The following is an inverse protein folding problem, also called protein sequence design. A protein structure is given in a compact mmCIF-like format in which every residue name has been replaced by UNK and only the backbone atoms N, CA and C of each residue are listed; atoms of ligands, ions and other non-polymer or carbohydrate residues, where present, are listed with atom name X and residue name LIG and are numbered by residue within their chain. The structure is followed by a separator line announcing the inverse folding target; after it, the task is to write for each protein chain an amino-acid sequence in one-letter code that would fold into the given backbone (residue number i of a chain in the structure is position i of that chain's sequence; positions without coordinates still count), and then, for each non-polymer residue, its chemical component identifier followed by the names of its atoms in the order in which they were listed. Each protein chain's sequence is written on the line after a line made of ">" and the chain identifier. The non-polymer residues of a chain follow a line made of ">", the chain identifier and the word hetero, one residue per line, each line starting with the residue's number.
data_IF_435502488083
#
_entry.id   IF_435502488083
#
_cell.length_a   1.000
_cell.length_b   1.000
_cell.length_c   1.000
_cell.angle_alpha   90.00
_cell.angle_beta   90.00
_cell.angle_gamma   90.00
#
_symmetry.space_group_name_H-M   'P 1'
#
loop_
_entity.id
_entity.type
_entity.pdbx_description
1 polymer ?
#
# COMPACT_ATOMS: atom_id res chain seq x y z
N UNK A 1 5.15 -5.67 28.26
CA UNK A 1 3.63 -6.81 27.85
C UNK A 1 3.06 -6.06 26.01
N UNK A 2 2.20 -6.29 25.31
CA UNK A 2 1.76 -5.58 24.89
C UNK A 2 0.00 -5.47 25.19
N UNK A 3 -0.44 -4.44 24.76
CA UNK A 3 -1.36 -3.91 25.17
C UNK A 3 -2.41 -3.11 23.67
N UNK A 4 -3.47 -3.70 24.23
CA UNK A 4 -4.55 -3.04 22.58
C UNK A 4 -4.55 -1.98 22.35
N UNK A 5 -5.20 -1.17 23.90
CA UNK A 5 -5.28 0.10 23.87
C UNK A 5 -4.19 0.97 23.29
N UNK A 6 -3.12 0.97 24.11
CA UNK A 6 -1.47 1.71 23.62
C UNK A 6 -0.55 0.89 22.82
N UNK A 7 -0.73 -0.20 22.19
CA UNK A 7 0.81 -0.79 21.07
C UNK A 7 -0.29 -0.80 19.63
N UNK A 8 -1.59 -1.76 19.87
CA UNK A 8 -2.66 -2.05 18.62
C UNK A 8 -3.47 -0.55 18.15
N UNK A 9 -4.34 0.30 19.31
CA UNK A 9 -5.04 1.20 18.74
C UNK A 9 -4.21 1.82 18.00
N UNK A 10 -3.44 2.70 18.31
CA UNK A 10 -2.46 4.05 17.46
C UNK A 10 -1.90 3.58 16.22
N UNK A 11 -2.32 2.11 15.92
CA UNK A 11 -1.68 1.53 14.38
C UNK A 11 -2.95 2.06 13.71
N UNK A 12 -3.94 2.44 13.91
CA UNK A 12 -5.29 2.81 13.23
C UNK A 12 -4.82 3.47 12.12
N UNK A 13 -4.81 4.37 12.29
CA UNK A 13 -4.27 5.19 10.63
C UNK A 13 -3.01 4.57 9.75
N UNK A 14 -2.41 3.78 10.16
CA UNK A 14 -1.09 3.03 9.28
C UNK A 14 -1.69 2.08 8.43
N UNK A 15 -2.77 1.58 9.38
CA UNK A 15 -3.35 0.48 8.67
C UNK A 15 -5.15 0.98 7.73
N UNK A 16 -5.14 2.19 8.10
CA UNK A 16 -6.00 2.68 7.04
C UNK A 16 -5.21 3.50 6.10
N UNK A 17 -4.46 4.03 5.91
CA UNK A 17 -3.43 4.50 4.74
C UNK A 17 -3.20 3.27 3.57
N UNK A 18 -2.84 2.14 4.66
CA UNK A 18 -2.09 0.86 3.49
C UNK A 18 -2.88 0.39 3.10
N UNK A 19 -3.85 0.00 3.76
CA UNK A 19 -5.57 -0.55 3.22
C UNK A 19 -5.97 0.23 2.05
N UNK A 20 -5.81 1.96 2.26
CA UNK A 20 -6.72 2.75 1.37
C UNK A 20 -5.90 2.78 0.00
N UNK A 21 -4.50 2.47 0.37
CA UNK A 21 -3.48 3.12 -1.02
C UNK A 21 -3.69 1.87 -1.77
N UNK A 22 -3.93 0.31 -1.20
CA UNK A 22 -4.31 -0.50 -1.87
C UNK A 22 -5.68 -0.93 -2.41
N UNK A 23 -6.50 -0.22 -2.17
CA UNK A 23 -8.15 -0.72 -2.62
C UNK A 23 -8.93 0.03 -3.13
N UNK A 24 -8.25 1.66 -2.63
CA UNK A 24 -8.71 3.13 -3.62
C UNK A 24 -9.94 3.31 -2.92
N UNK A 25 -10.56 2.41 -2.10
CA UNK A 25 -11.97 3.00 -1.52
C UNK A 25 -11.96 2.77 -0.24
N UNK A 26 -12.68 3.92 0.50
CA UNK A 26 -12.70 4.79 1.82
C UNK A 26 -13.13 3.55 2.59
N UNK A 27 -14.42 3.09 2.23
CA UNK A 27 -15.28 1.76 2.63
C UNK A 27 -14.57 0.51 2.80
N UNK A 28 -13.86 0.13 1.85
CA UNK A 28 -13.57 -0.70 1.95
C UNK A 28 -11.87 -0.80 2.75
N UNK A 29 -11.34 0.38 2.51
CA UNK A 29 -10.41 0.50 3.72
C UNK A 29 -10.98 0.04 4.91
N UNK A 30 -11.67 1.19 5.39
CA UNK A 30 -12.48 0.96 6.96
C UNK A 30 -12.21 -0.44 7.13
N UNK A 31 -13.52 -1.59 6.49
CA UNK A 31 -13.71 -2.66 6.89
C UNK A 31 -12.44 -3.47 7.34
N UNK A 32 -11.54 -3.29 6.35
CA UNK A 32 -10.16 -4.04 6.45
C UNK A 32 -9.42 -3.72 7.61
N UNK A 33 -9.55 -2.42 8.49
CA UNK A 33 -9.11 -1.62 8.86
C UNK A 33 -9.79 -2.63 10.33
N UNK A 34 -10.91 -2.44 10.53
CA UNK A 34 -12.06 -3.26 11.62
C UNK A 34 -11.85 -4.73 11.63
N UNK A 35 -11.74 -5.33 10.61
CA UNK A 35 -11.51 -6.93 10.83
C UNK A 35 -9.64 -7.08 10.84
N UNK A 36 -8.47 -6.37 10.48
CA UNK A 36 -7.51 -6.37 10.91
C UNK A 36 -7.30 -5.93 12.71
N UNK A 37 -7.85 -5.26 13.45
CA UNK A 37 -7.86 -5.53 14.73
C UNK A 37 -8.44 -6.11 15.34
N UNK A 38 -9.57 -6.80 14.86
CA UNK A 38 -10.32 -8.18 15.03
C UNK A 38 -9.46 -9.38 15.01
N UNK A 39 -8.83 -9.56 14.13
CA UNK A 39 -7.69 -10.64 14.14
C UNK A 39 -6.77 -10.19 14.64
N UNK A 40 -6.06 -9.30 15.10
CA UNK A 40 -4.95 -8.92 15.69
C UNK A 40 -5.89 -9.24 17.23
N UNK A 41 -6.71 -8.78 18.02
CA UNK A 41 -7.21 -9.04 19.10
C UNK A 41 -7.30 -10.72 19.52
N UNK A 42 -8.33 -11.41 18.33
CA UNK A 42 -8.10 -12.86 18.37
C UNK A 42 -6.91 -13.73 18.41
N UNK A 43 -5.34 -12.98 18.07
CA UNK A 43 -4.61 -13.81 18.68
C UNK A 43 -3.97 -13.40 19.54
N UNK A 44 -4.47 -12.48 20.52
CA UNK A 44 -3.81 -11.95 21.99
C UNK A 44 -2.92 -12.95 22.95
N UNK A 45 -3.70 -14.04 22.72
CA UNK A 45 -2.81 -14.90 23.98
C UNK A 45 -1.50 -15.37 23.45
N UNK A 46 -1.06 -15.19 21.94
CA UNK A 46 0.30 -15.23 21.22
C UNK A 46 0.62 -14.25 20.75
N UNK A 47 0.25 -12.88 21.39
CA UNK A 47 1.36 -11.90 21.77
C UNK A 47 2.89 -11.40 21.99
N UNK A 48 3.25 -12.41 23.04
CA UNK A 48 4.42 -12.35 23.23
C UNK A 48 5.24 -13.54 22.63
N UNK A 49 5.14 -14.09 21.52
CA UNK A 49 5.51 -14.75 20.59
C UNK A 49 5.74 -13.96 19.48
N UNK A 50 4.98 -12.56 19.81
CA UNK A 50 4.97 -12.02 17.84
C UNK A 50 6.54 -10.58 18.25
N UNK A 51 7.63 -10.86 17.65
CA UNK A 51 8.19 -9.80 17.58
C UNK A 51 8.17 -8.56 17.35
N UNK A 52 7.25 -8.09 16.28
CA UNK A 52 6.59 -6.58 16.04
C UNK A 52 5.24 -6.78 15.64
N UNK A 53 3.94 -6.16 16.72
CA UNK A 53 2.73 -6.01 16.51
C UNK A 53 2.64 -5.69 15.23
N UNK A 54 2.91 -4.17 15.36
CA UNK A 54 2.97 -3.35 13.97
C UNK A 54 3.27 -4.40 13.00
N UNK A 55 3.99 -5.00 12.84
CA UNK A 55 4.59 -5.64 11.59
C UNK A 55 3.72 -6.53 11.21
N UNK A 56 2.96 -7.89 12.18
CA UNK A 56 2.07 -8.18 12.20
C UNK A 56 0.65 -8.15 12.17
N UNK A 57 0.37 -6.99 12.21
CA UNK A 57 -1.31 -5.78 12.10
C UNK A 57 -1.02 -5.43 10.29
N UNK A 58 -0.15 -4.82 10.11
CA UNK A 58 0.34 -4.32 9.17
C UNK A 58 0.59 -5.66 7.70
N UNK A 59 0.86 -6.87 7.94
CA UNK A 59 0.50 -7.96 7.27
C UNK A 59 -0.73 -8.81 7.03
N UNK A 60 -1.49 -8.80 7.97
CA UNK A 60 -2.59 -8.94 7.97
C UNK A 60 -3.53 -7.83 7.36
N UNK A 61 -3.46 -6.71 7.30
CA UNK A 61 -4.46 -5.59 6.71
C UNK A 61 -3.56 -5.65 5.26
N UNK A 62 -2.58 -5.94 4.81
CA UNK A 62 -2.26 -5.76 3.47
C UNK A 62 -2.82 -7.17 2.99
N UNK A 63 -2.73 -8.40 3.53
CA UNK A 63 -3.24 -9.44 3.30
C UNK A 63 -4.89 -9.53 3.01
N UNK A 64 -5.57 -8.87 3.52
CA UNK A 64 -6.74 -8.56 3.61
C UNK A 64 -7.26 -7.60 2.41
N UNK A 65 -6.45 -6.39 2.30
CA UNK A 65 -6.73 -5.42 0.95
C UNK A 65 -5.87 -5.88 -0.58
N UNK A 66 -5.20 -7.04 -0.35
CA UNK A 66 -5.06 -7.80 -1.27
C UNK A 66 -5.88 -8.83 -2.29
N UNK A 67 -6.42 -9.50 -1.12
CA UNK A 67 -7.14 -10.32 -1.22
C UNK A 67 -8.80 -9.47 -1.83
N UNK A 68 -9.09 -8.34 -1.42
CA UNK A 68 -10.37 -7.98 -1.41
C UNK A 68 -10.01 -7.31 -3.15
N UNK A 69 -8.96 -7.14 -3.50
CA UNK A 69 -8.76 -6.54 -4.90
C UNK A 69 -8.64 -7.86 -5.60
N UNK A 70 -8.17 -9.03 -5.34
CA UNK A 70 -7.98 -10.31 -6.06
C UNK A 70 -10.14 -10.51 -6.84
N UNK A 71 -10.65 -10.50 -5.33
CA UNK A 71 -11.92 -10.61 -5.42
C UNK A 71 -12.71 -9.66 -6.56
N UNK A 72 -12.83 -8.98 -6.10
CA UNK A 72 -13.40 -7.77 -7.10
C UNK A 72 -12.70 -7.90 -8.56
N UNK A 73 -11.64 -8.06 -8.90
CA UNK A 73 -10.88 -8.54 -10.11
C UNK A 73 -11.60 -9.91 -11.14
N UNK A 74 -11.72 -10.85 -9.95
CA UNK A 74 -12.83 -11.96 -10.40
C UNK A 74 -13.76 -12.02 -10.98
N UNK A 75 -14.84 -11.02 -9.87
CA UNK A 75 -15.49 -11.04 -10.04
C UNK A 75 -16.17 -10.12 -11.78
N UNK A 76 -15.67 -8.87 -11.58
CA UNK A 76 -15.69 -7.83 -13.06
C UNK A 76 -15.23 -8.96 -14.58
N UNK A 77 -14.01 -9.69 -14.07
CA UNK A 77 -13.78 -10.91 -14.94
C UNK A 77 -15.08 -11.30 -15.33
N UNK A 78 -15.98 -12.07 -14.68
CA UNK A 78 -17.26 -12.91 -14.44
C UNK A 78 -18.49 -12.02 -15.24
N UNK A 79 -18.15 -10.52 -15.01
CA UNK A 79 -19.15 -10.20 -15.96
C UNK A 79 -18.62 -9.21 -17.19
N UNK A 80 -17.48 -9.23 -17.41
CA UNK A 80 -16.82 -8.76 -18.46
C UNK A 80 -16.67 -9.14 -19.66
N UNK A 81 -16.94 -10.56 -19.42
CA UNK A 81 -17.47 -11.63 -20.72
C UNK A 81 -18.57 -11.30 -21.76
N UNK A 82 -18.95 -9.97 -21.12
CA UNK A 82 -20.30 -9.91 -21.88
C UNK A 82 -19.86 -8.02 -22.74
N UNK A 83 -18.96 -7.57 -22.11
CA UNK A 83 -18.65 -5.97 -22.24
C UNK A 83 -17.33 -5.72 -22.53
N UNK A 84 -16.85 -5.17 -23.73
CA UNK A 84 -15.37 -4.69 -24.17
C UNK A 84 -15.34 -2.80 -23.81
N UNK A 85 -15.47 -3.44 -22.16
CA UNK A 85 -14.97 -2.01 -21.11
C UNK A 85 -13.73 -2.45 -21.05
N UNK A 86 -11.96 -1.74 -21.43
CA UNK A 86 -11.19 -1.91 -20.84
C UNK A 86 -11.82 -0.38 -19.88
N UNK A 87 -11.14 -0.44 -18.49
CA UNK A 87 -11.52 0.76 -17.56
C UNK A 87 -11.01 1.43 -17.99
N UNK A 88 -10.70 2.56 -18.91
CA UNK A 88 -10.01 3.88 -18.84
C UNK A 88 -9.96 4.44 -17.29
N UNK A 89 -8.87 3.70 -16.70
CA UNK A 89 -8.58 4.43 -15.40
C UNK A 89 -7.44 5.28 -15.51
N UNK A 90 -7.45 6.41 -16.27
CA UNK A 90 -6.91 7.24 -16.65
C UNK A 90 -7.77 8.56 -16.93
N UNK A 91 -8.69 8.63 -16.21
CA UNK A 91 -9.77 10.01 -16.08
C UNK A 91 -9.23 11.24 -15.11
N UNK A 92 -7.89 11.25 -15.58
CA UNK A 92 -7.36 12.19 -14.75
C UNK A 92 -7.67 13.58 -16.64
N UNK A 93 -8.46 14.06 -16.13
CA UNK A 93 -8.50 15.26 -17.51
C UNK A 93 -7.36 16.18 -17.16
N UNK A 94 -6.64 16.62 -18.74
CA UNK A 94 -5.73 17.16 -18.91
C UNK A 94 -5.51 18.72 -17.92
N UNK A 95 -6.86 19.57 -17.93
CA UNK A 95 -7.07 20.42 -16.80
C UNK A 95 -6.82 20.12 -15.01
N UNK A 96 -7.26 18.95 -14.38
CA UNK A 96 -6.82 19.02 -13.16
C UNK A 96 -5.08 18.71 -13.02
N UNK A 97 -4.38 18.34 -13.91
CA UNK A 97 -2.68 18.13 -14.06
C UNK A 97 -2.11 19.88 -14.25
N UNK A 98 -2.92 20.47 -14.36
CA UNK A 98 -2.62 22.42 -14.02
C UNK A 98 -2.91 23.04 -12.83
N UNK A 99 -3.45 22.39 -12.14
CA UNK A 99 -4.14 23.46 -11.02
C UNK A 99 -3.76 22.75 -9.91
N UNK A 100 -2.32 21.60 -10.28
CA UNK A 100 -1.79 20.99 -8.71
C UNK A 100 -0.23 21.04 -8.43
N UNK A 101 0.37 21.48 -7.81
CA UNK A 101 1.93 20.85 -7.71
C UNK A 101 2.17 19.76 -8.59
N UNK A 102 2.77 20.45 -9.95
CA UNK A 102 2.67 19.05 -10.98
C UNK A 102 3.35 18.10 -10.77
N UNK A 103 4.78 18.28 -9.98
CA UNK A 103 5.73 17.61 -9.66
C UNK A 103 5.42 16.74 -8.87
N UNK A 104 4.67 16.68 -7.53
CA UNK A 104 4.12 15.82 -6.66
C UNK A 104 3.26 15.10 -7.52
N UNK A 105 1.98 15.59 -8.30
CA UNK A 105 1.04 15.37 -9.19
C UNK A 105 2.34 13.64 -9.98
N UNK A 106 3.15 14.33 -10.79
CA UNK A 106 4.02 13.49 -11.67
C UNK A 106 4.47 12.10 -11.01
N UNK A 107 5.13 12.37 -9.69
CA UNK A 107 5.34 11.68 -8.26
C UNK A 107 4.63 10.30 -8.19
N UNK A 108 3.43 10.83 -8.00
CA UNK A 108 2.13 9.83 -7.93
C UNK A 108 2.32 8.86 -8.57
N UNK A 109 1.96 9.79 -9.88
CA UNK A 109 1.60 8.66 -10.73
C UNK A 109 2.70 7.64 -11.38
N UNK A 110 3.77 7.66 -10.94
CA UNK A 110 5.16 7.24 -11.06
C UNK A 110 4.72 5.98 -10.00
N UNK A 111 4.71 6.55 -8.76
CA UNK A 111 4.54 5.99 -7.81
C UNK A 111 3.69 4.16 -8.41
N UNK A 112 2.20 5.18 -8.88
CA UNK A 112 1.20 3.97 -9.10
C UNK A 112 1.40 2.93 -10.19
N UNK A 113 2.62 3.33 -11.38
CA UNK A 113 3.10 2.64 -11.93
C UNK A 113 3.56 1.27 -11.34
N UNK A 114 4.21 1.51 -9.93
CA UNK A 114 5.23 0.48 -9.41
C UNK A 114 4.82 -0.85 -9.04
N UNK A 115 5.42 -2.18 -8.96
CA UNK A 115 4.97 -2.72 -9.04
C UNK A 115 3.97 -2.95 -7.18
N UNK A 116 3.27 -3.62 -6.78
CA UNK A 116 2.69 -3.83 -5.61
C UNK A 116 3.58 -3.51 -4.71
N UNK A 117 4.52 -4.66 -4.57
CA UNK A 117 5.45 -5.00 -3.40
C UNK A 117 6.17 -3.88 -3.19
N UNK A 118 6.95 -3.53 -4.73
CA UNK A 118 7.62 -1.79 -4.44
C UNK A 118 6.78 -0.93 -3.37
N UNK A 119 5.55 -0.36 -4.25
CA UNK A 119 4.64 0.34 -3.76
C UNK A 119 4.85 0.05 -1.74
N UNK A 120 4.32 -0.76 -1.72
CA UNK A 120 4.08 -1.78 -0.47
C UNK A 120 5.31 -0.97 0.36
N UNK A 121 6.73 -1.75 0.18
CA UNK A 121 7.79 -0.87 0.88
C UNK A 121 7.91 0.02 0.87
N UNK A 122 8.05 1.12 -0.54
CA UNK A 122 8.23 2.86 -0.56
C UNK A 122 7.39 3.31 0.94
N UNK A 123 5.62 3.02 0.89
CA UNK A 123 5.05 3.64 1.95
C UNK A 123 5.57 2.84 3.07
N UNK A 124 5.89 1.99 3.39
CA UNK A 124 6.21 1.76 5.16
C UNK A 124 7.38 2.12 5.35
N UNK A 125 8.46 2.23 4.37
CA UNK A 125 9.75 3.19 4.71
C UNK A 125 9.40 4.64 4.38
N UNK A 126 9.27 5.02 3.10
CA UNK A 126 9.29 6.36 2.94
C UNK A 126 8.17 7.43 3.88
N UNK A 127 7.20 7.23 3.74
CA UNK A 127 6.06 7.66 4.71
C UNK A 127 5.55 7.22 6.56
N UNK A 128 5.66 5.96 6.23
CA UNK A 128 5.57 5.56 7.62
C UNK A 128 7.00 5.66 8.33
N UNK A 129 8.04 5.27 7.94
CA UNK A 129 9.46 5.35 8.30
C UNK A 129 9.89 3.95 9.38
N UNK A 130 9.19 3.03 9.12
CA UNK A 130 9.78 1.30 9.17
C UNK A 130 10.94 1.50 9.00
N UNK A 131 11.53 0.56 9.83
CA UNK A 131 13.08 0.02 9.75
C UNK A 131 13.11 -0.82 8.39
N UNK A 132 14.23 -1.76 8.14
CA UNK A 132 13.89 -2.53 7.20
C UNK A 132 13.75 -3.66 7.33
N UNK A 133 14.15 -4.65 8.62
CA UNK A 133 13.84 -5.54 9.72
C UNK A 133 11.97 -5.60 9.81
N UNK A 134 11.64 -4.42 10.31
CA UNK A 134 10.13 -4.54 10.85
C UNK A 134 9.56 -5.00 8.78
N UNK A 135 10.04 -4.10 8.02
CA UNK A 135 9.46 -4.24 6.38
C UNK A 135 9.44 -5.48 6.27
N UNK A 136 10.83 -5.85 6.44
CA UNK A 136 10.89 -7.32 6.02
C UNK A 136 9.97 -8.56 6.37
N UNK A 137 9.94 -8.53 7.92
CA UNK A 137 9.29 -9.05 8.66
C UNK A 137 7.91 -9.26 8.41
N UNK A 138 7.14 -7.80 7.75
CA UNK A 138 5.55 -7.36 6.95
C UNK A 138 4.97 -7.98 5.98
N UNK A 139 6.57 -8.11 5.62
CA UNK A 139 5.68 -9.05 3.62
C UNK A 139 6.75 -10.20 3.42
N UNK A 140 7.37 -11.11 4.79
CA UNK A 140 7.83 -12.12 4.84
C UNK A 140 8.71 -12.42 3.94
N UNK A 141 9.73 -11.15 3.59
CA UNK A 141 10.81 -11.03 2.37
C UNK A 141 12.30 -11.08 3.54
N UNK A 142 13.33 -11.08 2.75
CA UNK A 142 14.69 -10.32 3.56
C UNK A 142 15.29 -8.81 3.81
N UNK A 143 15.53 -8.28 4.56
CA UNK A 143 16.13 -7.08 4.63
C UNK A 143 16.81 -6.79 3.00
N UNK A 144 17.45 -7.82 2.89
CA UNK A 144 18.58 -7.70 1.63
C UNK A 144 17.44 -7.42 0.49
N UNK A 145 16.38 -7.92 0.24
CA UNK A 145 15.34 -8.13 -0.68
C UNK A 145 14.19 -6.84 -0.50
N UNK A 146 14.25 -6.16 0.82
CA UNK A 146 13.92 -4.92 1.00
C UNK A 146 14.64 -3.71 0.39
N UNK A 147 15.56 -3.89 0.46
CA UNK A 147 17.01 -2.52 0.28
C UNK A 147 16.95 -2.91 -1.53
N UNK A 148 16.73 -3.88 -1.98
CA UNK A 148 17.02 -3.64 -3.46
C UNK A 148 15.81 -3.49 -4.14
N UNK A 149 14.42 -3.71 -3.32
CA UNK A 149 13.08 -3.19 -4.21
C UNK A 149 13.06 -2.19 -3.77
N UNK A 150 13.47 -1.24 -2.62
CA UNK A 150 13.49 0.22 -2.41
C UNK A 150 14.47 1.41 -3.15
N UNK A 151 15.46 0.15 -3.35
CA UNK A 151 16.76 0.95 -4.49
C UNK A 151 15.92 1.37 -5.42
N UNK A 152 15.31 -0.04 -5.98
CA UNK A 152 14.45 0.01 -7.81
C UNK A 152 13.65 1.22 -7.61
N UNK A 153 12.82 1.07 -6.99
CA UNK A 153 11.43 1.95 -6.84
C UNK A 153 12.13 3.20 -6.66
N UNK A 154 12.81 3.26 -6.34
CA UNK A 154 13.20 5.19 -5.79
C UNK A 154 13.81 5.25 -7.11
N UNK A 155 14.91 4.52 -7.83
CA UNK A 155 15.42 4.46 -9.33
C UNK A 155 15.09 4.65 -10.50
N UNK A 156 13.31 3.74 -10.44
CA UNK A 156 12.54 3.91 -11.76
C UNK A 156 12.12 5.53 -11.62
N UNK A 157 11.11 6.04 -10.20
CA UNK A 157 10.74 7.32 -10.23
C UNK A 157 11.56 8.39 -10.32
N UNK A 158 12.72 7.96 -9.91
CA UNK A 158 14.40 9.37 -10.39
C UNK A 158 14.51 9.37 -11.59
N UNK A 159 14.64 8.46 -12.32
CA UNK A 159 14.81 8.07 -13.74
C UNK A 159 13.59 8.71 -14.76
N UNK A 160 12.41 8.12 -14.66
CA UNK A 160 11.22 8.61 -14.98
C UNK A 160 10.79 9.89 -14.66
N UNK A 161 11.57 10.73 -13.68
CA UNK A 161 10.94 11.80 -13.59
C UNK A 161 11.86 13.31 -13.92
N UNK A 162 12.98 12.39 -14.30
CA UNK A 162 13.60 13.23 -15.03
C UNK A 162 14.17 13.22 -16.37
N UNK A 163 13.45 12.64 -16.92
CA UNK A 163 12.81 12.61 -18.37
C UNK A 163 11.51 13.58 -18.48
N UNK A 164 10.61 13.70 -17.22
CA UNK A 164 9.56 14.53 -17.44
C UNK A 164 9.93 15.89 -17.52
N UNK A 165 11.23 16.48 -16.23
CA UNK A 165 11.48 17.60 -15.80
C UNK A 165 12.65 17.90 -17.34
N UNK A 166 13.48 17.37 -18.24
CA UNK A 166 13.94 17.99 -19.36
C UNK A 166 12.66 17.97 -20.28
N UNK A 167 11.91 18.32 -20.44
CA UNK A 167 10.83 18.33 -21.64
C UNK A 167 10.00 19.88 -21.23
N UNK A 168 10.77 20.50 -19.84
CA UNK A 168 10.26 21.62 -19.92
C UNK A 168 8.67 21.48 -18.89
N UNK A 169 8.10 20.49 -18.12
CA UNK A 169 6.79 20.76 -17.77
C UNK A 169 6.93 21.10 -15.79
#
# INVERSE_FOLDING_TARGET
>A
MVNFRDDVLPLKDKLYRLALRITLETREAEDIVQETLIRVWKKREEWDKIASIEAFSLAICRNLALDQIAKKEAQNKSLDETYDNTPDNTSFTPLQSLALDDKRSWVMKLFNKLPEKQKSIMQLRDIEGMSYKEIAVTLGITEEQVKISLFRARQYIRTEFEKIDSYGL
#
